data_IF_627904760441
#
_entry.id   IF_627904760441
#
_cell.length_a   1.000
_cell.length_b   1.000
_cell.length_c   1.000
_cell.angle_alpha   90.00
_cell.angle_beta   90.00
_cell.angle_gamma   90.00
#
_symmetry.space_group_name_H-M   'P 1'
#
loop_
_entity.id
_entity.type
_entity.pdbx_description
1 polymer ?
#
# COMPACT_ATOMS: atom_id res chain seq x y z
N UNK A 1 -50.36 -3.54 12.82
CA UNK A 1 -49.73 -3.67 13.13
C UNK A 1 -48.48 -3.64 12.16
N UNK A 2 -48.01 -2.64 12.66
CA UNK A 2 -46.38 -2.16 11.85
C UNK A 2 -45.23 -2.69 12.17
N UNK A 3 -44.53 -3.53 11.14
CA UNK A 3 -43.82 -4.38 11.17
C UNK A 3 -42.59 -3.22 11.82
N UNK A 4 -41.51 -3.79 12.80
CA UNK A 4 -40.79 -3.00 13.29
C UNK A 4 -39.29 -3.33 12.57
N UNK A 5 -39.00 -2.78 11.44
CA UNK A 5 -37.87 -3.09 10.75
C UNK A 5 -36.70 -2.61 11.68
N UNK A 6 -36.08 -2.94 12.56
CA UNK A 6 -34.81 -3.11 13.25
C UNK A 6 -33.51 -2.40 12.00
N UNK A 7 -33.58 -1.59 11.61
CA UNK A 7 -32.02 -1.33 10.83
C UNK A 7 -30.89 -1.23 11.49
N UNK A 8 -30.21 -2.32 11.71
CA UNK A 8 -28.99 -2.90 12.21
C UNK A 8 -28.24 -1.74 10.97
N UNK A 9 -27.83 -0.54 12.42
CA UNK A 9 -26.85 0.60 11.86
C UNK A 9 -25.16 -0.26 12.36
N UNK A 10 -24.86 -0.71 11.19
CA UNK A 10 -23.65 -1.40 11.16
C UNK A 10 -22.82 -0.38 10.82
N UNK A 11 -22.15 0.40 11.59
CA UNK A 11 -20.84 1.43 11.40
C UNK A 11 -19.76 0.95 9.85
N UNK A 12 -19.73 1.96 8.75
CA UNK A 12 -19.30 1.37 7.54
C UNK A 12 -18.17 1.36 7.63
N UNK A 13 -17.26 1.72 8.73
CA UNK A 13 -15.82 0.92 8.98
C UNK A 13 -16.44 -0.39 9.32
N UNK A 14 -16.93 -0.97 10.42
CA UNK A 14 -17.13 -1.99 10.51
C UNK A 14 -17.55 -2.87 9.01
N UNK A 15 -18.47 -2.48 7.99
CA UNK A 15 -19.11 -2.88 7.11
C UNK A 15 -17.85 -3.46 6.03
N UNK A 16 -17.02 -2.52 5.70
CA UNK A 16 -15.58 -2.31 5.24
C UNK A 16 -14.57 -3.50 5.84
N UNK A 17 -14.45 -3.22 6.46
CA UNK A 17 -13.20 -4.16 7.41
C UNK A 17 -13.75 -5.79 6.96
N UNK A 18 -15.24 -6.22 7.39
CA UNK A 18 -15.70 -7.97 6.76
C UNK A 18 -15.60 -7.88 5.48
N UNK A 19 -16.35 -7.13 4.23
CA UNK A 19 -15.91 -6.97 2.95
C UNK A 19 -14.60 -6.85 2.68
N UNK A 20 -14.04 -6.03 2.92
CA UNK A 20 -12.92 -6.03 2.11
C UNK A 20 -11.33 -6.33 3.57
N UNK A 21 -11.01 -7.80 3.36
CA UNK A 21 -10.13 -8.38 4.23
C UNK A 21 -8.65 -8.08 3.56
N UNK A 22 -7.99 -7.08 4.28
CA UNK A 22 -6.75 -6.57 4.03
C UNK A 22 -5.43 -7.50 4.88
N UNK A 23 -4.57 -7.96 4.33
CA UNK A 23 -3.42 -8.93 5.08
C UNK A 23 -1.99 -7.64 5.16
N UNK A 24 -1.76 -7.24 6.24
CA UNK A 24 -0.82 -6.16 6.16
C UNK A 24 0.76 -7.16 6.63
N UNK A 25 1.63 -6.89 5.81
CA UNK A 25 2.94 -7.58 6.46
C UNK A 25 4.17 -6.66 5.97
N UNK A 26 4.28 -6.13 7.08
CA UNK A 26 6.01 -5.73 6.99
C UNK A 26 6.86 -5.93 7.22
N UNK A 27 7.44 -5.38 5.93
CA UNK A 27 9.37 -5.76 5.76
C UNK A 27 10.15 -5.10 6.80
N UNK A 28 10.65 -5.82 7.55
CA UNK A 28 11.66 -5.75 8.61
C UNK A 28 12.96 -6.35 8.83
N UNK A 29 14.00 -5.81 9.73
CA UNK A 29 15.23 -6.57 10.08
C UNK A 29 15.22 -6.52 11.94
N UNK A 30 16.02 -7.84 12.08
CA UNK A 30 16.03 -7.95 14.02
C UNK A 30 16.55 -6.61 14.31
N UNK A 31 17.56 -5.60 14.24
CA UNK A 31 17.81 -4.35 14.52
C UNK A 31 16.86 -3.45 14.87
N UNK A 32 15.69 -3.88 13.75
CA UNK A 32 14.58 -2.22 13.71
C UNK A 32 13.82 -3.04 14.34
N UNK A 33 13.42 -4.37 14.50
CA UNK A 33 12.06 -4.83 16.05
C UNK A 33 11.48 -3.32 16.57
N UNK A 34 12.26 -3.46 17.71
CA UNK A 34 12.44 -2.56 18.78
C UNK A 34 12.29 -0.94 19.02
N UNK A 35 12.82 -0.50 17.56
CA UNK A 35 12.81 0.97 17.23
C UNK A 35 11.98 1.04 16.25
N UNK A 36 11.24 0.04 15.25
CA UNK A 36 10.39 0.44 14.84
C UNK A 36 9.37 -0.43 14.36
N UNK A 37 9.63 -1.62 14.38
CA UNK A 37 8.55 -2.61 13.72
C UNK A 37 7.27 -2.76 15.26
N UNK A 38 7.93 -2.35 16.35
CA UNK A 38 6.90 -2.68 17.61
C UNK A 38 5.86 -1.66 17.57
N UNK A 39 6.30 -0.53 16.90
CA UNK A 39 5.55 0.85 16.87
C UNK A 39 4.42 0.82 16.00
N UNK A 40 4.44 -0.17 14.88
CA UNK A 40 3.50 -0.22 13.49
C UNK A 40 2.48 -1.12 14.37
N UNK A 41 3.02 -2.60 15.20
CA UNK A 41 2.31 -3.05 16.07
C UNK A 41 1.08 -2.54 17.05
N UNK A 42 1.64 -1.44 17.48
CA UNK A 42 0.53 -0.72 18.88
C UNK A 42 -0.24 0.65 18.20
N UNK A 43 -0.01 0.78 16.65
CA UNK A 43 -0.41 1.97 15.88
C UNK A 43 -1.29 1.56 15.05
N UNK A 44 -1.14 1.67 13.79
CA UNK A 44 -1.72 1.12 12.50
C UNK A 44 -2.00 -0.06 12.19
N UNK A 45 -1.04 -0.81 12.75
CA UNK A 45 -0.73 -2.47 12.59
C UNK A 45 -2.16 -3.22 13.20
N UNK A 46 -2.93 -3.15 14.03
CA UNK A 46 -4.13 -3.45 14.72
C UNK A 46 -5.23 -3.00 13.90
N UNK A 47 -5.26 -2.47 12.92
CA UNK A 47 -6.39 -2.00 11.89
C UNK A 47 -6.39 -2.91 11.31
N UNK A 48 -5.60 -4.11 10.87
CA UNK A 48 -5.77 -4.78 9.70
C UNK A 48 -6.60 -5.96 10.25
N UNK A 49 -6.59 -6.91 8.99
CA UNK A 49 -7.27 -8.16 9.60
C UNK A 49 -6.55 -8.77 9.80
N UNK A 50 -4.94 -9.11 8.99
CA UNK A 50 -3.94 -9.81 9.48
C UNK A 50 -2.78 -8.62 9.37
N UNK A 51 -1.96 -9.10 10.84
CA UNK A 51 -0.35 -8.40 10.77
C UNK A 51 0.34 -9.31 10.60
N UNK A 52 1.46 -9.02 9.79
CA UNK A 52 2.46 -10.37 9.49
C UNK A 52 3.92 -9.46 9.67
N UNK A 53 5.29 -9.60 10.12
CA UNK A 53 6.08 -9.36 10.19
C UNK A 53 7.44 -9.88 9.84
N UNK A 54 7.90 -9.47 8.47
CA UNK A 54 8.72 -10.62 7.21
C UNK A 54 10.16 -10.01 8.18
N UNK A 55 10.84 -10.70 8.52
CA UNK A 55 12.53 -10.79 9.23
C UNK A 55 13.47 -11.77 9.18
N UNK A 56 14.36 -11.50 9.27
CA UNK A 56 15.15 -13.00 9.76
C UNK A 56 15.21 -13.75 10.70
N UNK A 57 14.73 -13.17 11.91
CA UNK A 57 14.75 -13.46 13.25
C UNK A 57 13.37 -13.57 13.95
N UNK A 58 13.05 -14.47 14.58
CA UNK A 58 11.65 -14.43 15.31
C UNK A 58 12.20 -13.51 16.72
N UNK A 59 10.98 -12.34 16.74
CA UNK A 59 10.90 -11.65 17.96
C UNK A 59 9.40 -12.00 18.24
N UNK A 60 8.94 -12.58 19.55
CA UNK A 60 7.80 -12.68 20.21
C UNK A 60 6.70 -11.77 20.68
N UNK A 61 7.42 -10.43 20.15
CA UNK A 61 7.17 -9.43 20.84
C UNK A 61 6.19 -8.79 19.62
N UNK A 62 6.14 -9.21 18.31
CA UNK A 62 6.00 -8.91 17.23
C UNK A 62 4.60 -9.82 16.82
N UNK A 63 4.82 -11.10 17.22
CA UNK A 63 3.73 -12.00 17.42
C UNK A 63 4.00 -12.94 15.95
N UNK A 64 2.77 -12.61 14.88
CA UNK A 64 3.30 -13.15 14.08
C UNK A 64 4.19 -12.50 12.87
N UNK A 65 5.20 -13.97 12.38
CA UNK A 65 6.40 -13.41 11.67
C UNK A 65 6.81 -14.41 10.90
N UNK A 66 7.18 -13.55 9.82
CA UNK A 66 7.68 -14.96 8.56
C UNK A 66 8.81 -14.61 8.56
N UNK A 67 9.79 -15.69 9.07
CA UNK A 67 11.81 -15.69 9.54
C UNK A 67 12.02 -16.66 7.97
N UNK A 68 12.30 -15.62 7.69
CA UNK A 68 13.28 -15.64 6.27
C UNK A 68 14.94 -15.64 6.79
N UNK A 69 15.18 -16.94 7.05
CA UNK A 69 17.03 -16.66 7.22
C UNK A 69 17.74 -17.48 6.39
N UNK A 70 17.58 -18.03 5.12
CA UNK A 70 17.76 -18.95 4.02
C UNK A 70 18.73 -17.58 2.91
N UNK A 71 17.80 -15.83 3.32
CA UNK A 71 19.19 -15.73 2.51
C UNK A 71 19.29 -14.11 3.20
N UNK A 72 20.23 -13.13 2.78
CA UNK A 72 21.16 -12.04 3.13
C UNK A 72 19.88 -11.46 3.57
N UNK A 73 20.19 -10.61 5.31
CA UNK A 73 19.51 -9.60 5.43
C UNK A 73 20.48 -8.10 5.14
N UNK A 74 20.35 -7.99 3.87
CA UNK A 74 20.67 -6.44 3.71
C UNK A 74 20.01 -5.68 2.39
N UNK A 75 19.97 -4.49 2.59
CA UNK A 75 19.19 -3.51 2.00
C UNK A 75 19.56 -3.70 0.22
N UNK A 76 20.61 -3.88 -0.08
CA UNK A 76 20.69 -4.40 -1.33
C UNK A 76 20.17 -5.26 -1.58
N UNK A 77 19.97 -6.99 -0.72
CA UNK A 77 19.68 -7.61 -1.19
C UNK A 77 18.18 -7.86 -1.04
N UNK A 78 17.57 -7.15 -0.79
CA UNK A 78 15.53 -7.16 -0.39
C UNK A 78 14.65 -8.25 -1.60
N UNK A 79 15.19 -7.92 -2.82
CA UNK A 79 14.51 -8.90 -3.67
C UNK A 79 14.49 -10.23 -3.45
N UNK A 80 15.05 -11.20 -2.88
CA UNK A 80 15.13 -12.88 -2.46
C UNK A 80 14.41 -12.53 -1.52
N UNK A 81 14.31 -11.64 -0.31
CA UNK A 81 13.58 -11.74 0.79
C UNK A 81 12.19 -11.90 0.70
N UNK A 82 11.85 -10.45 -0.38
CA UNK A 82 10.58 -9.88 -0.62
C UNK A 82 9.75 -11.35 -1.81
N UNK A 83 10.63 -12.25 -2.41
CA UNK A 83 10.06 -13.32 -3.37
C UNK A 83 9.38 -13.83 -2.44
N UNK A 84 10.72 -14.91 -1.61
CA UNK A 84 10.11 -15.85 -0.52
C UNK A 84 8.87 -15.72 0.69
N UNK A 85 8.76 -14.25 1.11
CA UNK A 85 7.74 -13.57 1.59
C UNK A 85 6.58 -13.82 0.99
N UNK A 86 6.69 -13.48 -0.27
CA UNK A 86 5.15 -13.45 -0.90
C UNK A 86 4.84 -14.85 -1.56
N UNK A 87 5.63 -15.97 -1.56
CA UNK A 87 5.56 -17.76 -1.62
C UNK A 87 4.95 -18.21 -0.22
N UNK A 88 5.70 -17.63 0.77
CA UNK A 88 4.91 -18.20 2.07
C UNK A 88 3.74 -17.53 2.50
N UNK A 89 3.50 -16.44 2.35
CA UNK A 89 2.10 -15.64 2.47
C UNK A 89 1.05 -16.00 1.76
N UNK A 90 1.38 -16.34 0.25
CA UNK A 90 0.82 -16.54 -0.68
C UNK A 90 0.03 -18.07 -0.08
N UNK A 91 0.71 -19.34 -0.17
CA UNK A 91 0.40 -20.56 0.57
C UNK A 91 -0.42 -20.85 2.04
N UNK A 92 -0.08 -19.73 2.68
CA UNK A 92 -0.77 -20.24 4.10
C UNK A 92 -1.71 -19.06 4.42
N UNK A 93 -1.95 -18.06 3.37
CA UNK A 93 -3.20 -17.10 3.46
C UNK A 93 -3.77 -16.42 2.68
N UNK A 94 -3.65 -16.79 1.44
CA UNK A 94 -4.51 -16.39 -0.08
C UNK A 94 -6.04 -16.82 0.61
N UNK A 95 -6.44 -17.79 0.59
CA UNK A 95 -7.78 -18.14 0.84
C UNK A 95 -8.51 -17.40 1.75
N UNK A 96 -7.85 -16.92 2.93
CA UNK A 96 -8.86 -15.81 3.96
C UNK A 96 -8.45 -14.57 3.83
N UNK A 97 -7.66 -13.77 2.86
CA UNK A 97 -7.89 -12.53 2.17
C UNK A 97 -7.81 -12.29 1.13
N UNK A 98 -8.19 -11.12 0.69
CA UNK A 98 -8.86 -10.37 -0.27
C UNK A 98 -7.34 -9.50 -1.07
N UNK A 99 -7.08 -8.66 -0.43
CA UNK A 99 -5.70 -7.80 -0.07
C UNK A 99 -4.25 -7.95 0.26
N UNK A 100 -3.57 -7.89 0.21
CA UNK A 100 -1.84 -8.34 0.18
C UNK A 100 -1.58 -6.74 0.25
N UNK A 101 -1.72 -5.81 1.33
CA UNK A 101 -0.83 -4.59 1.45
C UNK A 101 0.80 -4.98 2.01
N UNK A 102 1.97 -4.58 1.21
CA UNK A 102 3.50 -4.58 1.66
C UNK A 102 3.64 -2.64 2.49
N UNK A 103 4.41 -3.31 3.15
CA UNK A 103 4.92 -1.78 4.06
C UNK A 103 6.31 -2.26 4.45
N UNK A 104 6.82 -0.86 4.52
CA UNK A 104 8.10 -0.64 4.88
C UNK A 104 8.10 -0.45 6.76
N UNK A 105 8.84 -1.23 7.57
CA UNK A 105 8.77 -0.34 8.97
C UNK A 105 9.33 1.09 9.54
N UNK A 106 9.19 1.92 8.55
CA UNK A 106 9.06 3.34 9.02
C UNK A 106 8.04 3.88 8.06
N UNK A 107 6.58 3.06 7.50
CA UNK A 107 5.49 3.01 7.17
C UNK A 107 4.37 3.51 8.11
N UNK A 108 3.37 4.59 7.98
CA UNK A 108 1.94 4.50 8.29
C UNK A 108 1.29 4.33 7.72
N UNK A 109 0.02 3.55 8.00
CA UNK A 109 -1.16 3.51 6.99
C UNK A 109 -2.46 3.47 7.47
N UNK A 110 -3.81 3.74 7.45
CA UNK A 110 -5.31 4.17 6.92
C UNK A 110 -5.27 3.13 6.45
N UNK A 111 -5.81 2.17 7.24
CA UNK A 111 -6.24 1.38 6.71
C UNK A 111 -7.84 1.56 6.40
N UNK A 112 -8.79 1.67 6.88
CA UNK A 112 -10.11 1.71 6.90
C UNK A 112 -10.32 3.22 5.27
N UNK A 113 -9.40 3.74 5.25
CA UNK A 113 -8.85 4.46 3.79
C UNK A 113 -8.87 3.98 2.77
N UNK A 114 -7.94 2.88 2.94
CA UNK A 114 -7.72 1.83 2.29
C UNK A 114 -8.85 0.66 1.88
N UNK A 115 -9.93 -0.03 2.96
CA UNK A 115 -10.83 -0.46 2.26
C UNK A 115 -11.81 0.27 1.78
N UNK A 116 -12.17 1.31 2.32
CA UNK A 116 -13.38 2.40 1.03
C UNK A 116 -12.65 2.62 0.45
N UNK A 117 -11.29 2.64 -0.14
CA UNK A 117 -10.60 2.60 -1.88
C UNK A 117 -10.72 1.44 -2.85
N UNK A 118 -10.03 0.17 -1.80
CA UNK A 118 -10.21 -0.95 -2.41
C UNK A 118 -12.08 -1.78 -2.71
N UNK A 119 -12.93 -1.19 -1.78
CA UNK A 119 -14.04 -1.58 -1.94
C UNK A 119 -14.78 -1.80 -3.49
N UNK A 120 -14.50 -0.35 -4.05
CA UNK A 120 -14.50 -0.55 -5.73
C UNK A 120 -14.62 -1.47 -6.41
N UNK A 121 -13.10 -2.31 -5.96
CA UNK A 121 -12.39 -3.50 -6.90
C UNK A 121 -12.80 -4.94 -6.38
N UNK A 122 -12.66 -5.30 -7.59
CA UNK A 122 -12.33 -7.10 -7.21
C UNK A 122 -11.46 -7.67 -6.95
N UNK A 123 -11.18 -8.33 -5.84
CA UNK A 123 -9.93 -9.16 -5.17
C UNK A 123 -9.33 -10.07 -6.34
N UNK A 124 -10.40 -10.55 -7.61
CA UNK A 124 -9.97 -11.47 -8.56
C UNK A 124 -9.23 -10.20 -9.59
N UNK A 125 -9.65 -9.55 -9.61
CA UNK A 125 -8.90 -8.35 -10.72
C UNK A 125 -7.31 -8.66 -10.38
N UNK A 126 -6.28 -8.66 -11.56
CA UNK A 126 -4.73 -8.95 -11.36
C UNK A 126 -4.31 -7.33 -11.53
N UNK A 127 -4.69 -6.67 -10.17
CA UNK A 127 -4.18 -5.40 -9.84
C UNK A 127 -3.74 -5.02 -8.77
N UNK A 128 -2.69 -3.93 -8.71
CA UNK A 128 -2.32 -3.38 -7.43
C UNK A 128 -1.95 -1.62 -8.02
N UNK A 129 -2.13 -1.26 -6.20
CA UNK A 129 -2.14 0.10 -6.25
C UNK A 129 -1.48 0.29 -5.23
N UNK A 130 -0.23 1.74 -5.61
CA UNK A 130 0.39 2.30 -4.30
C UNK A 130 1.21 3.63 -5.11
N UNK A 131 2.14 4.13 -4.76
CA UNK A 131 2.57 5.43 -5.60
C UNK A 131 3.27 4.98 -6.42
N UNK A 132 3.05 5.85 -7.90
CA UNK A 132 3.52 5.33 -9.50
C UNK A 132 4.45 5.94 -9.33
N UNK A 133 5.69 5.10 -9.47
CA UNK A 133 7.19 5.48 -10.34
C UNK A 133 7.43 4.86 -11.53
N UNK A 134 8.42 5.69 -12.32
CA UNK A 134 9.12 5.08 -13.55
C UNK A 134 10.69 5.03 -13.10
N UNK A 135 10.83 3.83 -13.47
CA UNK A 135 12.06 3.37 -13.60
C UNK A 135 12.94 3.73 -14.32
N UNK A 136 13.97 4.26 -14.04
CA UNK A 136 14.81 5.20 -15.59
C UNK A 136 13.83 6.63 -15.88
N UNK A 137 12.72 6.74 -15.48
CA UNK A 137 12.03 7.45 -16.23
C UNK A 137 11.50 7.12 -17.61
N UNK A 138 11.47 5.83 -17.64
CA UNK A 138 10.73 5.09 -18.53
C UNK A 138 9.43 4.91 -18.52
N UNK A 139 8.40 5.24 -19.23
CA UNK A 139 6.67 5.51 -19.30
C UNK A 139 6.65 4.27 -19.30
N UNK A 140 6.91 2.90 -19.89
CA UNK A 140 6.53 1.21 -19.91
C UNK A 140 7.24 0.59 -18.90
N UNK A 141 8.05 1.51 -18.07
CA UNK A 141 8.64 0.62 -16.94
C UNK A 141 8.55 1.18 -15.63
N UNK A 142 7.01 0.68 -15.48
CA UNK A 142 5.81 1.31 -14.34
C UNK A 142 5.69 0.62 -12.61
N UNK A 143 6.35 1.44 -11.75
CA UNK A 143 6.36 0.52 -10.44
C UNK A 143 5.37 1.71 -9.22
N UNK A 144 5.44 0.46 -8.58
CA UNK A 144 4.98 0.98 -7.49
C UNK A 144 5.77 1.20 -5.89
N UNK A 145 6.12 2.14 -5.53
CA UNK A 145 7.53 2.64 -4.46
C UNK A 145 7.34 1.43 -3.24
N UNK A 146 8.21 1.29 -2.96
CA UNK A 146 8.18 -0.36 -1.75
C UNK A 146 8.17 0.72 -0.56
N UNK A 147 8.66 2.35 -0.22
CA UNK A 147 8.40 2.86 1.29
C UNK A 147 7.13 2.57 2.30
N UNK A 148 6.13 3.62 1.36
CA UNK A 148 4.91 3.69 1.79
C UNK A 148 3.83 2.24 2.00
N UNK A 149 4.37 1.79 1.07
CA UNK A 149 4.05 0.12 0.61
C UNK A 149 2.82 0.73 -0.37
N UNK A 150 2.03 -0.80 -1.08
CA UNK A 150 1.86 -1.21 -1.92
C UNK A 150 1.26 -1.86 -1.63
N UNK A 151 -0.33 -2.24 -2.31
CA UNK A 151 -1.43 -3.28 -2.07
C UNK A 151 -1.86 -3.99 -3.54
N UNK A 152 -1.94 -5.44 -3.37
CA UNK A 152 -2.01 -6.43 -4.49
C UNK A 152 -2.96 -6.78 -4.17
N UNK A 153 -4.03 -7.41 -5.00
CA UNK A 153 -5.43 -7.89 -4.79
C UNK A 153 -4.42 -9.63 -4.57
N UNK A 154 -5.58 -10.58 -4.47
CA UNK A 154 -5.45 -11.98 -4.44
C UNK A 154 -4.84 -12.55 -5.94
N UNK A 155 -5.43 -12.05 -6.68
CA UNK A 155 -4.99 -12.68 -8.04
C UNK A 155 -3.89 -12.15 -8.79
N UNK A 156 -3.80 -10.95 -7.84
CA UNK A 156 -2.30 -10.23 -8.48
C UNK A 156 -0.84 -11.00 -7.80
N UNK A 157 -1.11 -11.53 -6.43
CA UNK A 157 -0.14 -12.18 -5.32
C UNK A 157 -0.14 -14.03 -6.11
N UNK A 158 -1.11 -14.44 -7.18
CA UNK A 158 -1.44 -15.48 -7.52
C UNK A 158 -0.39 -15.44 -8.43
N UNK A 159 -0.90 -14.91 -9.59
CA UNK A 159 -0.17 -15.04 -10.39
C UNK A 159 1.30 -14.56 -10.50
N UNK A 160 1.77 -13.72 -9.47
CA UNK A 160 2.95 -13.85 -9.20
C UNK A 160 3.70 -15.46 -9.18
N UNK A 161 3.18 -15.55 -7.64
CA UNK A 161 3.44 -16.76 -7.25
C UNK A 161 3.31 -18.14 -8.10
N UNK A 162 2.01 -18.41 -8.56
CA UNK A 162 2.10 -19.60 -9.57
C UNK A 162 2.63 -19.66 -10.69
N UNK A 163 2.95 -18.21 -11.66
CA UNK A 163 3.15 -18.24 -12.90
C UNK A 163 4.85 -17.38 -13.31
N UNK A 164 4.81 -16.04 -12.63
CA UNK A 164 5.85 -15.51 -12.72
C UNK A 164 7.18 -15.95 -12.49
N UNK A 165 7.27 -16.46 -11.20
CA UNK A 165 8.54 -17.35 -9.98
C UNK A 165 8.41 -18.49 -11.01
N UNK A 166 7.16 -19.47 -11.32
CA UNK A 166 7.65 -20.46 -11.93
C UNK A 166 8.32 -20.52 -13.59
N UNK A 167 7.65 -20.06 -14.35
CA UNK A 167 7.78 -19.55 -15.44
C UNK A 167 9.00 -18.91 -16.07
N UNK A 168 9.42 -17.63 -15.25
CA UNK A 168 10.58 -17.09 -15.42
C UNK A 168 9.82 -15.98 -16.32
N UNK A 169 9.04 -15.83 -16.77
CA UNK A 169 8.58 -15.25 -17.57
C UNK A 169 8.64 -13.78 -17.61
N UNK A 170 9.03 -13.12 -18.60
CA UNK A 170 9.63 -11.51 -18.63
C UNK A 170 9.85 -10.91 -16.87
N UNK A 171 10.97 -11.60 -16.13
CA UNK A 171 11.07 -11.37 -15.16
C UNK A 171 12.44 -11.61 -14.61
N UNK A 172 13.72 -11.03 -14.13
CA UNK A 172 14.84 -11.80 -13.96
C UNK A 172 14.61 -11.76 -12.27
N UNK A 173 14.10 -13.35 -11.57
CA UNK A 173 14.12 -13.85 -10.02
C UNK A 173 15.47 -13.56 -9.83
N UNK A 174 16.36 -13.70 -10.60
CA UNK A 174 17.57 -13.71 -10.08
C UNK A 174 18.80 -13.28 -9.65
N UNK A 175 18.36 -11.47 -10.43
CA UNK A 175 18.61 -10.51 -10.53
C UNK A 175 18.25 -10.08 -8.84
N UNK A 176 19.86 -10.52 -7.82
CA UNK A 176 18.93 -10.49 -6.31
C UNK A 176 19.45 -9.24 -5.79
N UNK A 177 20.44 -7.99 -6.49
CA UNK A 177 20.59 -6.53 -6.44
C UNK A 177 19.36 -5.51 -7.13
N UNK A 178 18.28 -6.03 -7.97
CA UNK A 178 17.20 -5.38 -8.63
C UNK A 178 16.76 -4.81 -7.12
N UNK A 179 16.16 -3.63 -7.21
CA UNK A 179 15.44 -3.20 -5.76
C UNK A 179 13.91 -3.95 -6.04
N UNK A 180 13.82 -4.18 -5.08
CA UNK A 180 12.52 -4.63 -4.73
C UNK A 180 11.25 -4.25 -4.95
N UNK A 181 10.78 -3.43 -4.95
CA UNK A 181 10.12 -2.48 -5.27
C UNK A 181 9.81 -2.85 -7.57
N UNK A 182 11.08 -2.30 -7.96
CA UNK A 182 10.96 -2.44 -9.42
C UNK A 182 11.17 -3.88 -9.82
N UNK A 183 11.26 -4.79 -9.04
CA UNK A 183 11.23 -6.26 -9.51
C UNK A 183 9.91 -6.69 -9.21
N UNK A 184 9.28 -6.61 -8.61
CA UNK A 184 7.82 -6.84 -7.98
C UNK A 184 6.92 -6.07 -9.34
N UNK A 185 7.34 -5.26 -9.91
CA UNK A 185 6.60 -3.74 -10.43
C UNK A 185 7.44 -4.57 -12.21
N UNK A 186 8.47 -5.58 -12.37
CA UNK A 186 8.60 -5.68 -13.33
C UNK A 186 8.17 -7.57 -13.74
N UNK A 187 7.92 -8.00 -12.52
CA UNK A 187 6.87 -9.47 -12.73
C UNK A 187 5.38 -9.38 -12.90
N UNK A 188 5.19 -8.48 -11.65
CA UNK A 188 3.27 -8.02 -11.99
C UNK A 188 3.29 -7.75 -13.38
N UNK A 189 4.06 -6.63 -14.10
CA UNK A 189 3.84 -6.75 -15.56
C UNK A 189 4.05 -7.67 -16.58
N UNK A 190 4.95 -8.59 -16.18
CA UNK A 190 5.07 -9.67 -17.28
C UNK A 190 4.19 -10.92 -17.19
N UNK A 191 3.30 -10.89 -16.04
CA UNK A 191 2.02 -11.54 -15.94
C UNK A 191 0.35 -11.09 -16.14
N UNK A 192 0.40 -9.83 -16.36
CA UNK A 192 -0.32 -8.75 -17.22
C UNK A 192 -1.33 -8.14 -15.89
N UNK A 193 -0.47 -8.16 -14.35
CA UNK A 193 -0.46 -7.76 -13.61
C UNK A 193 -1.03 -6.19 -13.79
N UNK A 194 -2.10 -5.45 -13.20
CA UNK A 194 -2.29 -3.89 -13.79
C UNK A 194 -1.46 -2.93 -12.82
N UNK A 195 -0.96 -1.85 -13.14
CA UNK A 195 -0.47 -1.20 -12.07
C UNK A 195 -1.56 -0.32 -12.33
N UNK A 196 -2.39 -0.13 -11.11
CA UNK A 196 -3.80 0.55 -10.92
C UNK A 196 -3.55 2.38 -10.99
N UNK A 197 -4.63 2.96 -10.60
CA UNK A 197 -4.54 3.94 -10.27
C UNK A 197 -4.94 4.03 -8.99
N UNK A 198 -3.94 4.90 -7.58
CA UNK A 198 -4.61 4.81 -6.68
C UNK A 198 -5.04 6.42 -6.43
N UNK A 199 -5.30 7.18 -7.19
CA UNK A 199 -5.08 8.82 -7.07
C UNK A 199 -7.14 8.69 -6.69
N UNK A 200 -7.34 10.16 -5.78
CA UNK A 200 -8.24 10.72 -5.87
C UNK A 200 -9.54 10.74 -7.10
N UNK A 201 -10.39 10.80 -6.78
CA UNK A 201 -11.41 12.19 -7.83
C UNK A 201 -10.71 13.02 -8.05
N UNK A 202 -10.35 14.08 -7.11
CA UNK A 202 -9.58 15.24 -7.73
C UNK A 202 -7.76 14.91 -8.36
N UNK A 203 -7.39 13.55 -8.61
CA UNK A 203 -6.16 13.32 -8.71
C UNK A 203 -4.95 13.85 -8.15
N UNK A 204 -5.36 13.46 -6.81
CA UNK A 204 -4.75 13.68 -5.59
C UNK A 204 -4.20 12.04 -4.72
N UNK A 205 -2.68 11.81 -4.65
CA UNK A 205 -2.41 10.43 -4.43
C UNK A 205 -2.78 10.08 -3.19
N UNK A 206 -2.86 8.94 -2.51
CA UNK A 206 -3.67 8.43 -1.50
C UNK A 206 -2.38 7.97 -0.81
N UNK A 207 -1.26 7.02 -1.52
CA UNK A 207 0.01 6.59 -1.07
C UNK A 207 1.06 7.57 -1.29
N UNK A 208 1.82 7.98 -0.55
CA UNK A 208 2.55 9.02 -0.42
C UNK A 208 4.01 8.46 -0.10
N UNK A 209 5.00 9.31 -0.98
CA UNK A 209 6.37 9.10 -0.51
C UNK A 209 7.44 9.44 0.34
N UNK A 210 6.19 10.50 0.91
CA UNK A 210 7.76 11.16 2.12
C UNK A 210 6.23 11.37 3.23
N UNK A 211 6.52 11.72 4.56
CA UNK A 211 5.67 12.14 5.61
C UNK A 211 5.23 13.26 5.21
N UNK A 212 3.93 13.96 6.01
CA UNK A 212 2.63 14.64 5.51
C UNK A 212 3.33 15.73 5.74
N UNK A 213 3.79 16.39 6.14
CA UNK A 213 4.64 17.57 6.87
C UNK A 213 5.55 18.11 5.40
N UNK A 214 6.04 17.14 4.96
CA UNK A 214 7.40 17.25 3.18
C UNK A 214 5.83 17.77 2.78
N UNK A 215 5.22 16.90 2.35
CA UNK A 215 3.70 17.60 1.52
C UNK A 215 3.34 18.71 1.13
N UNK A 216 3.18 18.63 2.97
CA UNK A 216 2.06 19.86 3.07
C UNK A 216 2.86 21.34 2.87
N UNK A 217 4.14 21.19 2.97
CA UNK A 217 5.29 22.01 3.45
C UNK A 217 6.18 22.22 1.82
N UNK A 218 5.80 23.19 0.70
CA UNK A 218 6.91 22.97 -0.36
C UNK A 218 8.06 23.51 -0.35
N UNK A 219 8.62 24.20 0.62
CA UNK A 219 9.61 24.74 0.79
C UNK A 219 10.81 23.36 1.79
N UNK A 220 9.92 21.90 1.84
CA UNK A 220 10.64 21.32 2.25
C UNK A 220 11.06 20.15 0.97
N UNK A 221 10.31 19.82 0.24
CA UNK A 221 10.48 19.76 -1.34
C UNK A 221 10.80 20.32 -2.50
N UNK A 222 12.29 20.63 -3.16
CA UNK A 222 12.62 21.40 -4.12
C UNK A 222 12.86 20.70 -5.22
N UNK A 223 12.13 21.56 -6.01
CA UNK A 223 11.81 21.25 -7.60
C UNK A 223 13.08 20.33 -8.51
N UNK A 224 14.28 20.26 -7.75
CA UNK A 224 15.28 19.71 -8.44
C UNK A 224 15.35 18.15 -8.12
N UNK A 225 14.31 17.99 -7.15
CA UNK A 225 14.05 16.41 -6.70
C UNK A 225 14.08 15.22 -7.30
N UNK A 226 14.83 14.33 -7.25
CA UNK A 226 14.34 13.05 -8.14
C UNK A 226 12.73 12.71 -8.03
N UNK A 227 11.78 12.98 -6.88
CA UNK A 227 10.24 12.72 -6.85
C UNK A 227 9.41 13.46 -8.33
N UNK A 228 9.96 14.26 -8.71
CA UNK A 228 9.44 15.29 -9.50
C UNK A 228 10.07 15.19 -11.30
N UNK A 229 11.34 13.78 -11.09
CA UNK A 229 11.43 13.32 -12.54
C UNK A 229 10.96 11.86 -12.77
N UNK A 230 10.85 11.02 -12.07
CA UNK A 230 10.47 10.16 -11.68
C UNK A 230 8.98 9.46 -10.78
N UNK A 231 8.23 10.59 -10.70
CA UNK A 231 6.80 10.52 -10.55
C UNK A 231 6.25 10.01 -11.93
N UNK A 232 5.33 8.97 -12.10
CA UNK A 232 4.67 8.90 -13.25
C UNK A 232 3.31 9.63 -13.14
N UNK A 233 2.67 10.39 -12.35
CA UNK A 233 1.36 11.65 -12.08
C UNK A 233 2.41 12.69 -11.78
N UNK A 234 1.72 13.85 -12.49
CA UNK A 234 2.32 15.00 -11.85
C UNK A 234 2.50 15.36 -10.35
N UNK A 235 3.89 15.07 -9.43
CA UNK A 235 3.53 15.57 -8.12
C UNK A 235 3.61 17.01 -7.56
N UNK A 236 2.96 17.23 -6.57
CA UNK A 236 2.38 18.17 -6.31
C UNK A 236 3.01 18.36 -4.35
N UNK A 237 3.78 19.50 -4.31
CA UNK A 237 3.69 20.02 -2.74
C UNK A 237 2.98 21.23 -2.42
N UNK A 238 2.05 21.37 -1.93
CA UNK A 238 1.29 22.40 -1.35
C UNK A 238 0.20 22.11 -0.28
N UNK A 239 -0.37 23.08 0.56
CA UNK A 239 -0.85 23.07 1.92
C UNK A 239 -2.17 22.43 1.90
N UNK A 240 -2.73 22.23 0.33
CA UNK A 240 -4.18 21.90 0.42
C UNK A 240 -4.11 20.51 -0.53
N UNK A 241 -2.47 19.91 -0.60
CA UNK A 241 -2.48 18.57 -1.51
C UNK A 241 -2.43 17.47 -1.10
N UNK A 242 -3.08 17.36 0.09
CA UNK A 242 -3.06 16.22 0.71
C UNK A 242 -4.89 15.73 0.23
N UNK A 243 -4.60 14.32 -0.52
CA UNK A 243 -5.97 13.78 -0.61
C UNK A 243 -6.64 14.08 0.87
N UNK A 244 -8.28 14.10 0.69
CA UNK A 244 -9.11 13.99 1.89
C UNK A 244 -9.51 12.04 2.40
N UNK A 245 -8.71 11.35 1.71
CA UNK A 245 -8.68 10.20 2.32
C UNK A 245 -7.16 9.56 2.30
N UNK A 246 -5.96 9.80 2.49
CA UNK A 246 -4.92 9.28 2.24
C UNK A 246 -4.48 8.17 3.02
N UNK A 247 -3.87 6.95 2.42
CA UNK A 247 -4.03 6.13 2.57
C UNK A 247 -2.67 5.40 3.00
N UNK A 248 -1.75 5.71 2.49
CA UNK A 248 -0.11 5.65 3.39
C UNK A 248 0.79 6.11 3.34
N UNK A 249 1.99 6.84 3.94
CA UNK A 249 2.37 7.55 4.52
C UNK A 249 4.57 6.75 4.58
N UNK A 250 5.32 7.70 4.48
CA UNK A 250 6.72 7.14 4.40
C UNK A 250 7.44 8.03 5.15
N UNK A 251 8.59 7.23 5.76
CA UNK A 251 9.54 8.34 6.79
C UNK A 251 9.02 8.65 8.07
N UNK A 252 7.83 7.69 8.43
CA UNK A 252 7.38 8.05 9.36
C UNK A 252 7.94 7.20 10.78
N UNK A 253 8.57 8.37 11.81
CA UNK A 253 9.56 8.21 13.14
C UNK A 253 8.15 7.36 13.97
N UNK A 254 8.61 6.81 14.67
CA UNK A 254 7.87 5.90 16.10
C UNK A 254 6.93 7.66 16.77
N UNK A 255 7.56 9.07 16.90
CA UNK A 255 6.99 9.76 17.15
C UNK A 255 5.91 9.97 16.52
N UNK A 256 5.85 10.53 15.07
CA UNK A 256 4.93 10.43 14.03
C UNK A 256 3.63 9.41 14.16
N UNK A 257 4.07 8.23 13.74
CA UNK A 257 3.26 7.36 14.30
C UNK A 257 1.96 7.43 15.27
N UNK A 258 2.78 7.49 16.14
CA UNK A 258 1.56 7.63 17.78
C UNK A 258 0.69 9.20 17.55
N UNK A 259 1.31 10.03 16.64
CA UNK A 259 0.61 11.01 16.37
C UNK A 259 -0.57 10.64 15.54
N UNK A 260 0.10 10.10 14.36
CA UNK A 260 -0.96 10.15 13.24
C UNK A 260 -1.94 9.14 13.80
N UNK A 261 -1.57 8.46 14.56
CA UNK A 261 -2.59 7.49 15.60
C UNK A 261 -3.64 8.40 16.43
N UNK A 262 -3.19 9.22 17.31
CA UNK A 262 -3.86 10.02 18.21
C UNK A 262 -4.41 11.09 17.28
N UNK A 263 -4.47 11.98 16.10
CA UNK A 263 -5.28 12.85 15.14
C UNK A 263 -6.00 12.02 14.57
N UNK A 264 -5.43 10.85 14.14
CA UNK A 264 -6.58 10.15 13.12
C UNK A 264 -7.37 9.13 13.72
N UNK A 265 -7.26 8.98 15.17
CA UNK A 265 -8.72 7.62 15.77
C UNK A 265 -8.86 8.37 17.36
N UNK A 266 -8.30 9.23 18.33
CA UNK A 266 -8.42 9.72 19.39
C UNK A 266 -8.84 10.94 19.43
N UNK A 267 -8.35 11.32 18.69
CA UNK A 267 -8.76 13.48 18.31
C UNK A 267 -9.87 13.95 18.44
N UNK A 268 -10.63 14.78 18.34
CA UNK A 268 -12.18 14.92 18.50
C UNK A 268 -11.96 17.00 18.98
N UNK A 269 -12.58 17.03 17.64
CA UNK A 269 -13.29 18.67 17.50
C UNK A 269 -14.16 18.72 17.05
N UNK A 270 -15.20 19.67 18.14
CA UNK A 270 -16.29 20.49 18.15
C UNK A 270 -17.16 20.74 17.23
N UNK A 271 -16.33 21.07 16.20
CA UNK A 271 -16.97 21.90 15.17
C UNK A 271 -16.54 21.42 13.81
N UNK A 272 -16.30 20.50 13.17
CA UNK A 272 -16.34 19.45 12.07
C UNK A 272 -17.40 19.82 11.31
N UNK A 273 -17.19 20.55 10.05
CA UNK A 273 -18.88 20.78 9.50
C UNK A 273 -18.96 19.22 8.80
N UNK A 274 -20.10 19.13 8.32
CA UNK A 274 -20.98 17.66 8.48
C UNK A 274 -19.72 16.63 7.33
N UNK A 275 -19.72 15.45 7.97
CA UNK A 275 -19.19 14.62 7.34
C UNK A 275 -19.61 14.16 6.06
N UNK A 276 -18.38 13.78 4.95
CA UNK A 276 -18.55 13.50 3.67
C UNK A 276 -20.01 12.12 3.57
N UNK A 277 -20.71 12.19 2.97
CA UNK A 277 -21.75 11.37 3.21
C UNK A 277 -21.18 9.61 2.83
N UNK A 278 -21.39 9.17 4.10
CA UNK A 278 -20.87 7.92 3.87
C UNK A 278 -21.65 6.38 3.15
N UNK A 279 -21.32 6.98 1.28
CA UNK A 279 -21.52 6.22 0.92
C UNK A 279 -20.82 5.25 0.44
N UNK A 280 -21.17 4.15 0.35
CA UNK A 280 -20.22 2.93 -0.55
C UNK A 280 -19.88 3.28 -1.97
N UNK A 281 -18.49 3.08 -2.55
CA UNK A 281 -18.45 2.89 -3.75
C UNK A 281 -18.88 2.52 -4.26
N UNK A 282 -19.27 2.59 -5.63
CA UNK A 282 -19.74 1.83 -6.89
C UNK A 282 -18.50 0.82 -7.09
N UNK A 283 -19.02 -0.32 -7.10
CA UNK A 283 -18.47 -1.58 -7.77
C UNK A 283 -18.07 -1.57 -9.38
N UNK A 284 -16.63 -1.54 -9.20
CA UNK A 284 -16.38 -1.27 -10.96
C UNK A 284 -15.94 -2.99 -11.84
N UNK A 285 -16.46 -2.33 -12.76
CA UNK A 285 -16.26 -3.98 -14.10
C UNK A 285 -14.80 -3.76 -14.54
N UNK A 286 -14.63 -4.63 -15.11
CA UNK A 286 -12.83 -4.84 -15.67
C UNK A 286 -12.69 -3.86 -16.49
N UNK A 287 -13.95 -3.27 -17.85
CA UNK A 287 -13.88 -1.99 -18.62
C UNK A 287 -13.55 -0.66 -18.14
N UNK A 288 -13.86 -0.63 -16.62
CA UNK A 288 -14.07 0.38 -15.99
C UNK A 288 -12.63 0.67 -15.12
N UNK A 289 -11.97 -0.02 -15.50
CA UNK A 289 -10.43 -0.09 -14.81
C UNK A 289 -9.29 0.21 -15.69
N UNK A 290 -9.61 1.69 -16.49
CA UNK A 290 -9.07 1.95 -17.35
C UNK A 290 -7.94 2.88 -17.13
N UNK A 291 -6.54 3.46 -16.85
CA UNK A 291 -5.31 3.95 -17.00
C UNK A 291 -5.35 5.46 -17.99
N UNK A 292 -6.45 5.99 -17.85
CA UNK A 292 -6.44 6.95 -19.38
C UNK A 292 -5.02 7.00 -19.54
N UNK A 293 -4.48 7.63 -21.05
CA UNK A 293 -3.16 8.12 -21.23
C UNK A 293 -3.71 9.39 -20.93
N UNK A 294 -4.59 9.96 -20.83
CA UNK A 294 -4.48 11.76 -20.94
C UNK A 294 -4.37 12.21 -19.53
N UNK A 295 -3.96 11.25 -18.50
CA UNK A 295 -3.64 10.88 -17.01
C UNK A 295 -2.21 11.54 -17.10
N UNK A 296 -1.54 10.88 -17.87
CA UNK A 296 0.05 11.29 -18.13
C UNK A 296 0.27 12.52 -18.45
N UNK A 297 -0.18 13.53 -17.83
CA UNK A 297 0.64 15.13 -17.64
C UNK A 297 1.88 15.50 -17.82
N UNK A 298 3.03 14.71 -18.25
CA UNK A 298 4.17 14.82 -18.49
C UNK A 298 4.13 15.63 -19.91
N UNK A 299 2.77 15.67 -20.71
CA UNK A 299 2.08 16.21 -21.82
C UNK A 299 1.53 17.63 -21.70
N UNK A 300 2.51 18.72 -20.98
CA UNK A 300 1.87 20.53 -21.57
C UNK A 300 4.08 20.69 -22.34
N UNK A 301 3.35 20.97 -23.89
CA UNK A 301 3.81 21.34 -24.67
C UNK A 301 5.87 21.59 -24.63
#
# INVERSE_FOLDING_TARGET
MSENTTQINTDLSELLYKEVRILCWVMTTPKNHRTRAIHIKRTWGKHCNRLLFVTSEYDKELGETVVISEVEDKYDVLWPKMRIAFERIYENYANETDWFFKADDDAYAFIENMRYFLYAYSPEMPIYFGYKLLYGGRKDEVYMSGGSGFVSSREAVRLFVELAIVNKSGCDINNHYNPDDVAIGECFRAVDVIAGDSRDVHGEARFYLFAPFMVLMPEVINKPFWYFNYSFYNPRSCKDCLAKYPMAFHYMTPADMYLSEFFGYEFWTIDLPDEPEEVLPKKLSWDEVVVLETDNIWNTP
#
